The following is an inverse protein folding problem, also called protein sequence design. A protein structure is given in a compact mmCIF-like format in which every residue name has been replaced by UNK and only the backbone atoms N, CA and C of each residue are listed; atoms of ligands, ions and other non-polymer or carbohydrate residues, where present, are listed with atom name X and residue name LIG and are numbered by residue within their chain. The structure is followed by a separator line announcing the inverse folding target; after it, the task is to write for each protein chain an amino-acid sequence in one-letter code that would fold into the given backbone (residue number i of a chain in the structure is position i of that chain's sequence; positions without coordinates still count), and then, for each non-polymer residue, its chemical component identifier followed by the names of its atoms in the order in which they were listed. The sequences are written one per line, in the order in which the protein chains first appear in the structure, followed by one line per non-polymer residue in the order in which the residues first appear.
data_IF_483842482304
#
_entry.id   IF_483842482304
#
_cell.length_a   1.000
_cell.length_b   1.000
_cell.length_c   1.000
_cell.angle_alpha   90.00
_cell.angle_beta   90.00
_cell.angle_gamma   90.00
#
_symmetry.space_group_name_H-M   'P 1'
#
loop_
_entity.id
_entity.type
_entity.pdbx_description
1 polymer ?
#
# COMPACT_ATOMS: atom_id res chain seq x y z
N UNK A 1 -7.15 15.54 -10.98
CA UNK A 1 -6.13 14.94 -10.44
C UNK A 1 -5.15 16.41 -10.12
N UNK A 2 -4.41 16.23 -9.23
CA UNK A 2 -3.25 17.50 -9.13
C UNK A 2 -2.01 17.04 -9.01
N UNK A 3 -1.05 17.59 -8.78
CA UNK A 3 0.56 17.58 -8.38
C UNK A 3 0.90 17.80 -7.00
N UNK A 4 0.03 17.28 -5.90
CA UNK A 4 -0.02 18.18 -4.94
C UNK A 4 0.46 16.80 -3.78
N UNK A 5 1.44 16.71 -2.81
CA UNK A 5 1.79 16.01 -1.96
C UNK A 5 0.54 15.07 -1.73
N UNK A 6 0.37 14.04 -1.70
CA UNK A 6 -0.60 12.57 -1.02
C UNK A 6 0.20 11.92 -0.04
N UNK A 7 -0.47 11.52 1.18
CA UNK A 7 -0.31 10.42 2.01
C UNK A 7 -1.26 9.19 1.44
N UNK A 8 -0.68 7.84 1.38
CA UNK A 8 -1.48 6.51 1.49
C UNK A 8 -1.00 5.52 2.33
N UNK A 9 -1.92 5.24 3.29
CA UNK A 9 -1.07 4.28 4.45
C UNK A 9 -2.37 3.17 4.05
N UNK A 10 -1.69 1.78 4.16
CA UNK A 10 -2.31 0.27 4.20
C UNK A 10 -2.66 0.21 5.66
N UNK A 11 -3.55 0.07 6.46
CA UNK A 11 -3.27 -0.39 7.68
C UNK A 11 -4.34 -2.47 7.80
N UNK A 12 -3.04 -3.11 8.17
CA UNK A 12 -3.61 -4.46 8.34
C UNK A 12 -4.14 -4.62 9.71
N UNK A 13 -5.43 -5.34 9.67
CA UNK A 13 -6.23 -5.74 11.15
C UNK A 13 -5.43 -6.77 11.53
N UNK A 14 -4.90 -6.96 12.86
CA UNK A 14 -3.75 -8.04 13.22
C UNK A 14 -4.75 -9.56 13.24
N UNK A 15 -4.23 -10.69 12.86
CA UNK A 15 -5.14 -11.70 12.99
C UNK A 15 -5.90 -12.32 11.44
N UNK A 16 -5.96 -11.07 10.77
CA UNK A 16 -6.78 -11.48 9.73
C UNK A 16 -6.72 -11.00 8.19
N UNK A 17 -7.08 -11.12 7.02
CA UNK A 17 -6.95 -10.16 5.53
C UNK A 17 -7.39 -9.28 5.56
N UNK A 18 -8.47 -8.38 6.55
CA UNK A 18 -8.97 -7.27 6.34
C UNK A 18 -7.64 -6.35 6.66
N UNK A 19 -7.94 -5.17 5.91
CA UNK A 19 -7.28 -4.07 5.60
C UNK A 19 -8.28 -2.74 5.22
N UNK A 20 -7.74 -1.97 5.84
CA UNK A 20 -8.14 -0.15 6.13
C UNK A 20 -7.48 0.76 5.45
N UNK A 21 -7.44 0.89 4.06
CA UNK A 21 -6.40 2.53 3.31
C UNK A 21 -7.00 3.43 4.53
N UNK A 22 -6.25 4.53 4.23
CA UNK A 22 -6.12 5.88 4.45
C UNK A 22 -5.49 7.02 3.41
N UNK A 23 -6.48 7.60 3.10
CA UNK A 23 -5.79 8.68 1.78
C UNK A 23 -5.67 9.91 2.51
N UNK A 24 -4.52 10.45 2.70
CA UNK A 24 -4.43 12.05 3.44
C UNK A 24 -4.92 11.72 5.05
N UNK A 25 -4.62 10.94 5.55
CA UNK A 25 -4.60 10.11 7.02
C UNK A 25 -6.29 10.07 6.88
N UNK A 26 -7.29 10.46 6.33
CA UNK A 26 -8.84 10.03 6.35
C UNK A 26 -8.81 8.59 5.73
N UNK A 27 -9.64 7.43 6.51
CA UNK A 27 -9.69 6.53 6.84
C UNK A 27 -10.91 6.11 5.76
N UNK A 28 -11.14 5.11 4.54
CA UNK A 28 -11.77 4.39 3.66
C UNK A 28 -12.50 3.35 4.06
N UNK A 29 -13.55 2.70 3.15
CA UNK A 29 -14.09 1.39 3.47
C UNK A 29 -12.87 0.82 3.75
N UNK A 30 -13.13 -0.38 4.57
CA UNK A 30 -12.20 -1.67 4.95
C UNK A 30 -12.81 -2.62 4.00
N UNK A 31 -11.66 -3.30 3.42
CA UNK A 31 -11.77 -4.86 2.88
C UNK A 31 -11.12 -5.66 3.20
N UNK A 32 -11.26 -6.90 2.48
CA UNK A 32 -10.77 -8.64 2.37
C UNK A 32 -9.87 -8.40 1.24
N UNK A 33 -8.81 -8.55 1.60
CA UNK A 33 -7.37 -9.23 1.03
C UNK A 33 -7.42 -10.15 0.11
N UNK A 34 -7.30 -9.85 -1.16
CA UNK A 34 -7.63 -11.04 -2.07
C UNK A 34 -5.94 -11.84 -2.71
N UNK A 35 -5.71 -13.00 -2.66
CA UNK A 35 -4.66 -13.42 -3.24
C UNK A 35 -5.10 -13.33 -4.87
N UNK A 36 -3.82 -12.67 -5.97
CA UNK A 36 -3.88 -12.00 -6.94
C UNK A 36 -3.40 -13.25 -8.29
N UNK A 37 -3.54 -13.03 -9.39
CA UNK A 37 -2.68 -14.08 -10.14
C UNK A 37 -1.29 -13.33 -9.94
N UNK A 38 -0.75 -12.11 -9.64
CA UNK A 38 0.15 -11.81 -10.00
C UNK A 38 2.07 -12.48 -9.44
N UNK A 39 2.97 -12.75 -10.38
CA UNK A 39 4.04 -13.57 -10.09
C UNK A 39 4.81 -12.71 -9.52
N UNK A 40 5.00 -12.94 -8.24
CA UNK A 40 6.51 -11.47 -7.77
C UNK A 40 7.43 -11.96 -7.14
N UNK A 41 8.70 -11.75 -6.36
CA UNK A 41 9.56 -11.74 -5.68
C UNK A 41 8.71 -12.46 -4.13
N UNK A 42 9.25 -13.66 -3.67
CA UNK A 42 8.70 -13.95 -2.56
C UNK A 42 9.46 -13.30 -1.05
N UNK A 43 8.42 -12.75 -0.33
CA UNK A 43 9.31 -12.19 0.57
C UNK A 43 9.84 -10.88 0.46
N UNK A 44 8.97 -9.93 -1.05
CA UNK A 44 9.71 -8.80 -0.87
C UNK A 44 8.12 -7.72 -1.24
N UNK A 45 8.61 -6.12 -0.93
CA UNK A 45 7.49 -5.16 -1.23
C UNK A 45 8.28 -5.06 -2.48
N UNK A 46 7.33 -4.76 -3.36
CA UNK A 46 7.58 -4.40 -5.01
C UNK A 46 7.21 -2.93 -4.99
N UNK A 47 7.56 -2.18 -5.70
CA UNK A 47 7.21 -0.08 -6.28
C UNK A 47 7.40 -0.71 -7.60
N UNK A 48 6.74 -0.22 -8.62
CA UNK A 48 6.90 0.17 -9.66
C UNK A 48 5.63 0.46 -10.61
N UNK A 49 5.74 1.17 -11.21
CA UNK A 49 5.43 1.69 -12.73
C UNK A 49 4.33 0.80 -13.62
N UNK A 50 4.42 -0.36 -12.98
CA UNK A 50 3.54 -1.70 -13.57
C UNK A 50 4.23 -1.58 -14.87
N UNK A 51 4.14 -0.78 -16.22
CA UNK A 51 4.23 -1.26 -17.78
C UNK A 51 5.68 -0.29 -17.94
N UNK A 52 6.11 -0.74 -19.10
CA UNK A 52 7.06 -0.75 -20.41
C UNK A 52 6.95 0.58 -20.90
N UNK A 53 5.71 1.22 -20.99
CA UNK A 53 5.08 2.25 -21.88
C UNK A 53 5.16 3.62 -20.82
N UNK A 54 5.33 4.91 -21.18
CA UNK A 54 5.38 6.04 -20.23
C UNK A 54 3.95 6.10 -19.42
N UNK A 55 4.63 6.30 -18.01
CA UNK A 55 3.98 6.29 -16.96
C UNK A 55 4.30 7.79 -16.17
N UNK A 56 3.30 8.44 -15.68
CA UNK A 56 3.67 9.91 -14.74
C UNK A 56 4.91 9.56 -13.54
N UNK A 57 5.77 10.68 -13.85
CA UNK A 57 7.04 10.76 -12.84
C UNK A 57 6.09 10.90 -11.26
N UNK A 58 6.43 9.89 -10.26
CA UNK A 58 6.14 10.09 -9.05
C UNK A 58 7.64 10.57 -8.36
N UNK A 59 7.05 11.85 -7.80
CA UNK A 59 8.24 11.59 -6.42
C UNK A 59 7.77 11.35 -5.12
N UNK A 60 9.08 10.65 -4.54
CA UNK A 60 8.23 9.65 -3.05
C UNK A 60 9.40 9.98 -2.05
N UNK A 61 8.97 10.75 -1.25
CA UNK A 61 9.83 11.26 0.05
C UNK A 61 9.57 9.97 1.08
N UNK A 62 9.21 9.34 1.38
CA UNK A 62 9.12 7.92 2.23
C UNK A 62 8.49 6.85 1.90
N UNK A 63 8.92 5.80 1.85
CA UNK A 63 8.03 4.33 2.26
C UNK A 63 8.84 3.47 3.42
N UNK A 64 7.54 3.34 4.05
CA UNK A 64 7.52 2.84 5.31
C UNK A 64 6.63 1.28 5.49
N UNK A 65 7.23 0.52 5.81
CA UNK A 65 6.74 -1.33 6.40
C UNK A 65 6.72 -0.98 7.88
N UNK A 66 5.66 -0.74 8.66
CA UNK A 66 6.19 -1.01 10.01
C UNK A 66 5.37 -2.00 9.97
N UNK A 67 6.12 -3.10 11.22
CA UNK A 67 5.19 -3.71 11.98
C UNK A 67 4.71 -3.95 13.20
N UNK A 68 3.57 -3.89 13.78
CA UNK A 68 2.53 -3.70 14.87
C UNK A 68 3.68 -4.37 16.03
N UNK A 69 3.88 -3.89 17.16
CA UNK A 69 4.16 -5.27 18.46
C UNK A 69 2.84 -5.88 18.59
N UNK A 70 3.71 -7.18 19.27
CA UNK A 70 2.63 -7.95 19.37
C UNK A 70 1.51 -7.62 20.62
N UNK A 71 0.02 -7.07 20.79
CA UNK A 71 -0.76 -7.32 22.14
C UNK A 71 -0.22 -8.12 23.17
N UNK A 72 -0.01 -7.15 23.90
CA UNK A 72 0.33 -8.34 25.35
C UNK A 72 -1.16 -9.53 26.01
#
# INVERSE_FOLDING_TARGET
YGNDWQTLELVFTAGSATVTPKLNGVAGPAFQVIKDGLTLGLNALTLTDVTKNAAYGVEIESLVLEINAPAA
#
